data_IF_431751583434
#
_entry.id   IF_431751583434
#
_cell.length_a   1.000
_cell.length_b   1.000
_cell.length_c   1.000
_cell.angle_alpha   90.00
_cell.angle_beta   90.00
_cell.angle_gamma   90.00
#
_symmetry.space_group_name_H-M   'P 1'
#
loop_
_entity.id
_entity.type
_entity.pdbx_description
1 polymer ?
#
# COMPACT_ATOMS: atom_id res chain seq x y z
N UNK A 1 -14.04 -11.38 17.21
CA UNK A 1 -14.96 -9.83 17.61
C UNK A 1 -15.26 -9.06 16.45
N UNK A 2 -16.14 -7.91 17.07
CA UNK A 2 -16.83 -6.93 15.58
C UNK A 2 -16.34 -5.49 16.18
N UNK A 3 -15.00 -5.25 16.44
CA UNK A 3 -13.90 -3.91 16.94
C UNK A 3 -13.45 -4.09 16.18
N UNK A 4 -12.76 -2.64 15.69
CA UNK A 4 -11.42 -2.12 14.66
C UNK A 4 -10.45 -2.64 15.46
N UNK A 5 -10.40 -3.65 15.80
CA UNK A 5 -9.18 -4.66 15.88
C UNK A 5 -8.48 -5.58 15.21
N UNK A 6 -7.06 -6.08 15.58
CA UNK A 6 -6.16 -7.18 14.44
C UNK A 6 -7.45 -8.30 14.98
N UNK A 7 -8.02 -8.66 13.58
CA UNK A 7 -8.91 -10.37 13.70
C UNK A 7 -10.26 -9.95 14.04
N UNK A 8 -10.71 -8.45 14.17
CA UNK A 8 -11.74 -7.76 14.24
C UNK A 8 -12.93 -8.51 12.51
N UNK A 9 -13.55 -8.23 12.43
CA UNK A 9 -15.06 -8.36 11.16
C UNK A 9 -15.89 -7.54 11.82
N UNK A 10 -16.22 -6.32 11.07
CA UNK A 10 -16.70 -4.94 11.58
C UNK A 10 -17.62 -4.81 9.94
N UNK A 11 -19.40 -4.68 10.17
CA UNK A 11 -20.43 -4.76 9.28
C UNK A 11 -20.11 -2.80 9.88
N UNK A 12 -19.84 -2.27 8.61
CA UNK A 12 -19.56 -0.60 8.78
C UNK A 12 -21.14 0.30 8.71
N UNK A 13 -21.75 -1.13 8.02
CA UNK A 13 -23.32 -0.34 7.21
C UNK A 13 -23.87 -0.61 5.64
N UNK A 14 -24.44 0.64 5.18
CA UNK A 14 -24.96 0.22 4.02
C UNK A 14 -23.37 1.15 3.08
N UNK A 15 -23.84 1.03 1.65
CA UNK A 15 -22.87 1.92 1.29
C UNK A 15 -22.63 2.86 1.03
N UNK A 16 -23.44 4.06 1.69
CA UNK A 16 -22.92 5.24 2.12
C UNK A 16 -22.10 5.41 3.58
N UNK A 17 -21.73 4.07 4.07
CA UNK A 17 -21.07 3.94 5.26
C UNK A 17 -19.81 3.72 4.76
N UNK A 18 -19.32 3.82 3.43
CA UNK A 18 -17.84 3.51 3.29
C UNK A 18 -17.20 5.29 3.19
N UNK A 19 -17.70 5.55 3.55
CA UNK A 19 -17.14 7.45 4.17
C UNK A 19 -16.64 7.23 5.40
N UNK A 20 -16.72 6.31 6.22
CA UNK A 20 -16.38 5.92 7.82
C UNK A 20 -15.33 5.04 7.38
N UNK A 21 -14.84 4.15 6.16
CA UNK A 21 -13.76 3.05 5.83
C UNK A 21 -12.43 4.50 5.66
N UNK A 22 -12.98 4.93 4.39
CA UNK A 22 -11.96 6.18 4.56
C UNK A 22 -11.64 7.42 5.37
N UNK A 23 -13.10 7.27 6.14
CA UNK A 23 -12.63 8.33 7.45
C UNK A 23 -11.93 7.80 8.82
N UNK A 24 -11.66 6.79 8.75
CA UNK A 24 -10.86 5.70 9.49
C UNK A 24 -9.17 5.47 9.50
N UNK A 25 -8.75 5.96 8.39
CA UNK A 25 -7.96 5.90 7.19
C UNK A 25 -7.45 7.43 7.25
N UNK A 26 -8.49 8.45 7.41
CA UNK A 26 -7.91 10.17 7.77
C UNK A 26 -7.69 10.33 9.20
N UNK A 27 -8.30 9.82 9.93
CA UNK A 27 -8.44 9.81 11.43
C UNK A 27 -7.41 9.54 11.72
N UNK A 28 -6.42 8.20 11.28
CA UNK A 28 -4.92 7.74 11.85
C UNK A 28 -3.93 8.94 11.43
N UNK A 29 -4.77 9.75 10.16
CA UNK A 29 -3.21 10.74 10.10
C UNK A 29 -3.83 11.85 11.00
N UNK A 30 -4.92 12.25 11.33
CA UNK A 30 -4.89 13.26 12.30
C UNK A 30 -4.67 13.07 14.03
N UNK A 31 -4.67 11.83 14.34
CA UNK A 31 -4.80 11.14 15.85
C UNK A 31 -3.45 10.51 16.24
N UNK A 32 -2.86 9.87 14.89
CA UNK A 32 -1.28 9.71 15.60
C UNK A 32 -0.35 10.18 14.83
N UNK A 33 -0.29 11.07 14.00
CA UNK A 33 0.38 12.44 13.05
C UNK A 33 0.56 13.84 13.54
N UNK A 34 -0.99 13.84 13.90
CA UNK A 34 -1.19 15.44 14.61
C UNK A 34 -1.33 16.33 13.22
N UNK A 35 -1.55 15.74 11.91
CA UNK A 35 -2.15 16.15 10.77
C UNK A 35 -3.19 17.05 10.82
N UNK A 36 -3.36 18.73 10.52
CA UNK A 36 -4.48 19.10 10.29
C UNK A 36 -5.23 18.83 9.38
N UNK A 37 -6.63 18.62 9.61
CA UNK A 37 -7.70 18.31 8.31
C UNK A 37 -8.23 19.55 7.36
N UNK A 38 -8.42 20.53 8.20
CA UNK A 38 -9.21 21.38 7.49
C UNK A 38 -8.69 22.04 6.47
N UNK A 39 -8.71 21.97 5.14
CA UNK A 39 -8.25 22.35 3.73
C UNK A 39 -6.85 21.17 3.30
N UNK A 40 -6.39 20.80 4.30
CA UNK A 40 -5.14 19.65 3.88
C UNK A 40 -5.34 18.59 3.33
N UNK A 41 -5.95 18.17 2.07
CA UNK A 41 -6.38 16.64 1.29
C UNK A 41 -4.81 16.37 1.37
N UNK A 42 -4.12 16.95 0.36
CA UNK A 42 -2.96 16.22 -0.51
C UNK A 42 -2.21 15.53 0.89
N UNK A 43 -1.70 16.32 1.95
CA UNK A 43 -0.73 16.22 3.52
C UNK A 43 -1.43 14.73 3.73
N UNK A 44 -2.81 14.74 3.96
CA UNK A 44 -3.20 13.73 4.06
C UNK A 44 -3.39 12.30 3.58
N UNK A 45 -3.53 12.37 2.58
CA UNK A 45 -3.44 11.04 1.38
C UNK A 45 -2.25 10.90 0.68
N UNK A 46 -1.68 11.61 0.63
CA UNK A 46 0.33 11.47 0.89
C UNK A 46 0.46 10.34 2.48
N UNK A 47 0.11 11.11 3.69
CA UNK A 47 0.14 10.31 4.80
C UNK A 47 -0.50 9.43 4.84
N UNK A 48 -1.44 9.06 3.95
CA UNK A 48 -1.91 7.59 4.09
C UNK A 48 -1.80 6.88 2.77
N UNK A 49 -1.06 7.47 1.70
CA UNK A 49 -0.35 6.47 0.84
C UNK A 49 1.11 5.88 1.70
N UNK A 50 1.94 6.61 2.30
CA UNK A 50 3.16 5.99 2.83
C UNK A 50 3.15 5.38 3.48
N UNK A 51 2.17 5.53 4.81
CA UNK A 51 2.07 4.99 5.90
C UNK A 51 0.91 4.34 6.33
N UNK A 52 -0.58 4.18 5.94
CA UNK A 52 -1.42 3.47 5.80
C UNK A 52 -1.37 2.19 5.33
N UNK A 53 -1.07 0.95 5.49
CA UNK A 53 -1.28 -0.26 4.69
C UNK A 53 -2.95 -0.51 5.20
N UNK A 54 -3.24 -0.02 3.89
CA UNK A 54 -4.96 -0.56 3.56
C UNK A 54 -5.03 -0.91 1.82
N UNK A 55 -6.01 -2.13 2.11
CA UNK A 55 -6.39 -2.33 0.35
C UNK A 55 -8.15 -2.63 0.81
N UNK A 56 -8.63 -1.57 -0.38
CA UNK A 56 -10.24 -1.93 -0.48
C UNK A 56 -10.33 -3.73 -1.37
N UNK A 57 -11.65 -4.05 -1.48
CA UNK A 57 -11.81 -4.82 -1.96
C UNK A 57 -13.43 -4.36 -2.34
N UNK A 58 -13.61 -5.08 -4.03
CA UNK A 58 -15.03 -4.62 -4.70
C UNK A 58 -14.91 -5.82 -5.80
N UNK A 59 -15.60 -7.25 -5.23
CA UNK A 59 -15.14 -8.27 -6.11
C UNK A 59 -16.09 -8.12 -7.25
N UNK A 60 -17.56 -7.81 -6.39
CA UNK A 60 -18.71 -8.07 -7.61
C UNK A 60 -19.39 -6.39 -8.44
N UNK A 61 -18.33 -5.58 -7.99
CA UNK A 61 -18.63 -4.55 -8.67
C UNK A 61 -18.87 -4.09 -10.11
N UNK A 62 -20.64 -3.87 -10.10
CA UNK A 62 -21.34 -3.94 -10.87
C UNK A 62 -21.97 -2.09 -11.50
N UNK A 63 -21.98 -1.30 -10.11
CA UNK A 63 -22.37 -0.16 -10.37
C UNK A 63 -21.49 0.93 -10.68
N UNK A 64 -22.05 1.83 -11.24
CA UNK A 64 -21.36 3.27 -11.16
C UNK A 64 -20.96 3.87 -9.74
N UNK A 65 -21.73 3.66 -8.44
CA UNK A 65 -21.12 3.63 -7.34
C UNK A 65 -20.40 2.82 -7.05
N UNK A 66 -19.80 1.83 -7.40
CA UNK A 66 -18.71 0.95 -7.07
C UNK A 66 -17.57 1.46 -7.56
N UNK A 67 -18.00 1.68 -8.93
CA UNK A 67 -16.54 2.64 -9.79
C UNK A 67 -15.91 4.23 -8.68
N UNK A 68 -17.05 4.63 -8.20
CA UNK A 68 -17.19 6.03 -7.85
C UNK A 68 -16.02 6.13 -6.37
N UNK A 69 -16.89 5.14 -5.37
CA UNK A 69 -16.78 4.75 -4.08
C UNK A 69 -14.60 3.76 -4.44
N UNK A 70 -14.31 3.01 -5.23
CA UNK A 70 -12.95 2.73 -5.04
C UNK A 70 -12.16 4.05 -5.90
N UNK A 71 -12.77 4.61 -6.92
CA UNK A 71 -11.74 5.74 -7.13
C UNK A 71 -11.67 7.08 -5.84
N UNK A 72 -12.68 6.97 -4.93
CA UNK A 72 -12.76 8.12 -3.62
C UNK A 72 -11.66 7.30 -3.20
N UNK A 73 -11.59 6.02 -2.81
CA UNK A 73 -10.26 5.71 -1.39
C UNK A 73 -9.01 5.42 -2.79
N UNK A 74 -9.18 5.57 -4.11
CA UNK A 74 -7.61 5.82 -4.84
C UNK A 74 -7.10 7.15 -4.36
N UNK A 75 -8.13 8.24 -4.32
CA UNK A 75 -7.44 9.59 -4.55
C UNK A 75 -6.86 9.45 -3.03
N UNK A 76 -7.36 8.98 -1.87
CA UNK A 76 -7.03 9.42 -0.39
C UNK A 76 -5.20 8.14 -0.50
N UNK A 77 -5.20 7.59 -1.43
CA UNK A 77 -4.32 7.11 -1.48
C UNK A 77 -3.93 5.27 -0.89
N UNK A 78 -5.42 4.91 -1.08
CA UNK A 78 -5.73 3.35 -0.71
C UNK A 78 -6.17 2.62 -1.81
N UNK A 79 -5.35 1.59 -2.14
CA UNK A 79 -5.50 0.78 -3.55
C UNK A 79 -6.57 -0.31 -3.27
N UNK A 80 -7.23 -0.66 -4.60
CA UNK A 80 -8.19 -1.26 -4.46
C UNK A 80 -7.89 -2.42 -5.41
N UNK A 81 -8.77 -3.37 -5.25
CA UNK A 81 -8.62 -4.84 -5.66
C UNK A 81 -10.12 -5.25 -5.77
N UNK A 82 -10.03 -4.93 -7.32
CA UNK A 82 -11.26 -5.64 -8.34
C UNK A 82 -11.15 -6.90 -8.76
N UNK A 83 -13.19 -7.12 -8.60
CA UNK A 83 -12.58 -8.94 -9.30
C UNK A 83 -13.16 -8.83 -11.14
N UNK A 84 -13.44 -9.79 -11.80
CA UNK A 84 -12.92 -9.76 -13.57
C UNK A 84 -13.96 -9.09 -13.98
N UNK A 85 -15.23 -8.75 -13.70
CA UNK A 85 -16.07 -8.22 -14.60
C UNK A 85 -15.69 -6.49 -14.21
N UNK A 86 -15.23 -6.00 -13.46
CA UNK A 86 -14.59 -4.81 -13.00
C UNK A 86 -13.83 -4.11 -14.26
N UNK A 87 -13.24 -4.86 -15.09
CA UNK A 87 -12.36 -4.74 -15.90
C UNK A 87 -13.22 -3.76 -17.52
N UNK A 88 -14.41 -3.79 -16.82
CA UNK A 88 -15.90 -3.09 -17.65
C UNK A 88 -15.84 -1.71 -17.48
N UNK A 89 -15.27 -1.38 -16.51
CA UNK A 89 -14.45 0.40 -15.98
C UNK A 89 -13.86 0.81 -17.27
N UNK A 90 -12.90 0.37 -17.96
CA UNK A 90 -12.17 0.40 -18.76
C UNK A 90 -11.06 1.33 -17.81
N UNK A 91 -10.76 1.69 -16.97
CA UNK A 91 -9.83 2.76 -16.61
C UNK A 91 -9.66 1.59 -14.90
N UNK A 92 -7.72 1.37 -15.09
CA UNK A 92 -7.20 0.66 -13.74
C UNK A 92 -6.02 1.79 -13.57
N UNK A 93 -5.40 1.57 -12.54
CA UNK A 93 -4.49 2.25 -11.79
C UNK A 93 -2.81 1.19 -11.69
N UNK A 94 -2.21 0.56 -12.91
CA UNK A 94 -1.54 -0.17 -13.05
C UNK A 94 -0.23 0.52 -12.91
N UNK A 95 0.92 0.17 -12.24
CA UNK A 95 2.38 0.44 -12.74
C UNK A 95 3.03 -0.96 -13.05
N UNK A 96 3.98 -0.59 -14.38
CA UNK A 96 5.45 -1.66 -14.47
C UNK A 96 6.21 -1.83 -13.27
N UNK A 97 5.80 -2.31 -12.08
CA UNK A 97 6.27 -2.77 -10.79
C UNK A 97 7.52 -1.82 -11.13
N UNK A 98 8.82 -2.49 -10.78
CA UNK A 98 10.21 -1.95 -10.36
C UNK A 98 10.34 -1.07 -11.58
N UNK A 99 10.31 -0.41 -13.20
CA UNK A 99 10.26 -0.23 -14.17
C UNK A 99 9.93 1.21 -14.23
N UNK A 100 8.88 1.82 -13.27
CA UNK A 100 8.38 2.70 -13.05
C UNK A 100 9.40 3.54 -12.24
N UNK A 101 8.59 4.87 -11.85
CA UNK A 101 9.12 5.99 -11.25
C UNK A 101 8.82 5.96 -9.43
N UNK A 102 9.76 5.33 -8.79
CA UNK A 102 9.39 5.40 -7.32
C UNK A 102 10.18 5.88 -6.45
N UNK A 103 10.99 7.55 -7.06
CA UNK A 103 11.30 8.52 -6.55
C UNK A 103 10.59 9.10 -5.54
N UNK A 104 10.58 9.24 -4.38
CA UNK A 104 9.68 10.05 -2.90
C UNK A 104 11.38 10.66 -2.46
N UNK A 105 10.82 11.61 -1.61
CA UNK A 105 11.16 12.99 -0.95
C UNK A 105 11.41 11.99 0.29
N UNK A 106 12.32 12.43 1.32
CA UNK A 106 12.66 11.88 2.43
C UNK A 106 12.56 13.09 3.45
N UNK A 107 10.99 14.07 3.66
CA UNK A 107 10.83 14.74 3.93
C UNK A 107 11.91 15.42 5.18
N UNK A 108 12.53 15.18 6.14
CA UNK A 108 13.38 15.64 6.74
C UNK A 108 14.18 15.52 6.58
N UNK A 109 15.46 14.91 5.62
CA UNK A 109 16.45 14.93 4.72
C UNK A 109 16.31 15.88 3.49
N UNK A 110 14.91 16.52 3.10
CA UNK A 110 14.88 17.63 2.10
C UNK A 110 15.53 16.61 0.88
N UNK A 111 15.82 15.31 0.95
CA UNK A 111 16.04 14.58 -0.14
C UNK A 111 15.41 13.64 -1.03
N UNK A 112 15.65 13.81 -2.30
CA UNK A 112 14.49 12.83 -2.96
C UNK A 112 15.46 11.01 -3.49
N UNK A 113 14.79 10.38 -3.11
CA UNK A 113 16.00 9.29 -2.82
C UNK A 113 14.94 8.15 -3.81
N UNK A 114 15.45 7.49 -4.33
CA UNK A 114 14.54 6.46 -5.66
C UNK A 114 14.75 5.65 -5.09
N UNK A 115 13.15 4.67 -4.03
CA UNK A 115 13.47 3.55 -3.60
C UNK A 115 13.64 2.12 -4.58
N UNK A 116 13.24 2.07 -5.57
CA UNK A 116 12.86 0.63 -6.71
C UNK A 116 11.74 -0.24 -5.92
N UNK A 117 11.13 0.64 -4.76
CA UNK A 117 9.54 0.14 -4.37
C UNK A 117 8.46 0.45 -4.65
N UNK A 118 7.93 -0.95 -5.21
CA UNK A 118 6.67 -0.63 -5.76
C UNK A 118 5.49 -0.63 -4.98
N UNK A 119 5.55 0.18 -3.36
CA UNK A 119 4.58 -0.22 -2.55
C UNK A 119 3.86 1.83 -2.08
N UNK A 120 2.21 1.46 -2.16
CA UNK A 120 1.55 -0.22 -2.99
C UNK A 120 2.27 -0.60 -4.33
N UNK A 121 2.23 -1.59 -5.04
CA UNK A 121 2.39 -1.03 -6.48
C UNK A 121 1.07 -0.68 -7.60
N UNK A 122 0.38 -1.20 -7.19
CA UNK A 122 -1.02 -0.54 -7.83
C UNK A 122 -2.23 0.00 -6.88
N UNK A 123 -2.63 1.23 -7.84
CA UNK A 123 -3.80 1.87 -6.84
C UNK A 123 -4.98 1.01 -7.64
N UNK A 124 -5.25 0.47 -8.49
CA UNK A 124 -6.57 0.25 -9.00
C UNK A 124 -6.61 -1.30 -10.11
N UNK A 125 -6.71 -2.60 -9.62
CA UNK A 125 -6.22 -3.41 -10.50
C UNK A 125 -7.68 -4.52 -10.43
N UNK A 126 -7.89 -5.54 -11.30
CA UNK A 126 -8.87 -6.17 -11.48
C UNK A 126 -8.01 -7.26 -11.67
N UNK A 127 -8.40 -8.36 -11.29
CA UNK A 127 -8.01 -9.44 -10.54
C UNK A 127 -8.92 -10.90 -10.90
N UNK A 128 -8.71 -12.11 -11.15
CA UNK A 128 -9.42 -13.13 -12.46
C UNK A 128 -10.19 -14.21 -10.95
N UNK A 129 -9.52 -14.31 -10.17
CA UNK A 129 -9.56 -16.12 -9.09
C UNK A 129 -9.27 -14.87 -7.75
N UNK A 130 -10.33 -15.54 -6.85
CA UNK A 130 -10.36 -15.12 -5.75
C UNK A 130 -9.15 -15.07 -4.76
N UNK A 131 -8.03 -16.23 -5.30
CA UNK A 131 -6.80 -16.87 -4.93
C UNK A 131 -5.74 -15.90 -4.89
N UNK A 132 -5.69 -15.12 -6.19
CA UNK A 132 -4.69 -13.70 -6.24
C UNK A 132 -5.53 -12.79 -5.78
N UNK A 133 -6.53 -12.57 -5.15
CA UNK A 133 -6.98 -11.39 -5.01
C UNK A 133 -6.41 -11.60 -3.32
N UNK A 134 -6.40 -12.58 -2.71
CA UNK A 134 -5.96 -12.38 -1.45
C UNK A 134 -4.20 -12.37 -1.34
N UNK A 135 -3.72 -12.74 -2.27
CA UNK A 135 -1.65 -12.74 -2.62
C UNK A 135 -1.94 -10.74 -2.47
N UNK A 136 -2.62 -10.61 -3.83
CA UNK A 136 -2.56 -8.72 -3.99
C UNK A 136 -3.17 -8.13 -2.67
N UNK A 137 -4.46 -8.67 -1.91
CA UNK A 137 -4.59 -7.72 -0.74
C UNK A 137 -3.50 -7.54 0.32
N UNK A 138 -2.54 -8.60 0.50
CA UNK A 138 -1.59 -8.63 1.17
C UNK A 138 -0.54 -7.65 0.67
N UNK A 139 -0.50 -7.99 -0.43
CA UNK A 139 1.18 -6.96 -1.04
C UNK A 139 0.49 -5.72 -1.16
N UNK A 140 -0.24 -5.45 -1.43
CA UNK A 140 -1.04 -3.91 -1.60
C UNK A 140 -1.23 -3.21 -0.30
N UNK A 141 -0.90 -3.90 1.13
CA UNK A 141 -0.88 -3.18 2.36
C UNK A 141 0.68 -2.74 2.85
N UNK A 142 1.69 -3.30 2.28
CA UNK A 142 3.16 -2.97 2.19
C UNK A 142 3.09 -1.14 1.98
N UNK A 143 4.04 -0.65 2.30
CA UNK A 143 4.22 0.62 2.71
C UNK A 143 5.77 0.89 3.11
N UNK A 144 6.09 2.18 1.86
CA UNK A 144 7.05 2.47 2.15
C UNK A 144 7.79 2.76 3.36
N UNK A 145 7.22 3.47 4.75
CA UNK A 145 7.47 3.33 5.77
C UNK A 145 7.01 2.64 7.05
N UNK A 146 6.91 1.07 6.51
CA UNK A 146 6.85 0.22 7.43
C UNK A 146 7.91 -0.04 8.23
N UNK A 147 7.93 -0.03 9.45
CA UNK A 147 9.00 -0.39 10.55
C UNK A 147 9.71 -1.70 10.32
N UNK A 148 10.68 -2.62 10.63
CA UNK A 148 11.40 -3.73 9.83
C UNK A 148 10.36 -4.83 10.50
N UNK A 149 9.48 -4.34 12.17
CA UNK A 149 8.59 -5.81 12.86
C UNK A 149 7.41 -5.36 11.63
N UNK A 150 7.02 -4.61 11.26
CA UNK A 150 6.10 -4.40 10.47
C UNK A 150 5.79 -5.13 9.10
N UNK A 151 6.80 -4.85 8.41
CA UNK A 151 7.96 -5.22 7.20
C UNK A 151 7.63 -6.53 7.37
N UNK A 152 8.34 -7.53 8.06
CA UNK A 152 8.41 -8.51 8.49
C UNK A 152 6.98 -9.37 8.57
N UNK A 153 5.98 -8.53 9.52
CA UNK A 153 4.51 -9.06 9.54
C UNK A 153 3.70 -9.63 7.76
N UNK A 154 4.17 -8.38 7.05
CA UNK A 154 3.49 -7.97 5.83
C UNK A 154 4.22 -9.00 5.19
N UNK A 155 5.16 -9.21 4.68
CA UNK A 155 6.16 -9.85 4.06
C UNK A 155 5.90 -11.42 4.41
N UNK A 156 5.65 -11.57 5.64
CA UNK A 156 5.03 -13.46 6.16
C UNK A 156 3.73 -13.52 5.17
N UNK A 157 3.23 -12.99 5.55
CA UNK A 157 1.69 -13.36 4.90
C UNK A 157 1.68 -12.76 3.45
N UNK A 158 2.25 -12.05 2.51
CA UNK A 158 2.67 -11.89 1.20
C UNK A 158 3.06 -13.71 0.60
N UNK A 159 4.28 -13.90 1.10
CA UNK A 159 5.00 -15.04 0.98
C UNK A 159 3.98 -16.50 1.41
N UNK A 160 3.69 -16.65 2.51
CA UNK A 160 2.86 -17.79 2.71
C UNK A 160 1.30 -17.86 1.61
N UNK A 161 0.65 -16.43 1.45
CA UNK A 161 -0.54 -16.54 0.76
C UNK A 161 0.15 -17.11 -0.61
N UNK A 162 1.41 -16.45 -0.91
CA UNK A 162 2.13 -16.67 -2.20
C UNK A 162 2.21 -18.49 -2.58
N UNK A 163 3.00 -18.85 -1.45
CA UNK A 163 3.33 -20.41 -1.69
C UNK A 163 1.76 -21.01 -1.86
N UNK A 164 0.83 -20.53 -0.78
CA UNK A 164 -0.23 -21.41 -0.78
C UNK A 164 -1.37 -21.31 -2.28
N UNK A 165 -1.40 -20.25 -2.49
CA UNK A 165 -2.37 -20.20 -3.35
C UNK A 165 -1.59 -19.96 -4.86
N UNK A 166 -0.34 -19.74 -5.35
CA UNK A 166 0.34 -19.07 -6.72
C UNK A 166 1.07 -20.14 -6.48
N UNK A 167 2.07 -20.89 -5.30
CA UNK A 167 3.06 -21.39 -5.32
C UNK A 167 4.56 -20.69 -5.57
N UNK A 168 5.48 -21.21 -4.49
CA UNK A 168 6.77 -20.80 -4.50
C UNK A 168 7.21 -19.20 -3.69
N UNK A 169 8.01 -18.38 -3.29
CA UNK A 169 8.32 -17.21 -3.51
C UNK A 169 7.59 -16.40 -4.85
N UNK A 170 6.81 -15.16 -4.51
CA UNK A 170 6.89 -14.22 -4.85
C UNK A 170 8.10 -13.67 -6.29
N UNK A 171 7.70 -13.44 -7.16
CA UNK A 171 8.90 -12.95 -8.46
C UNK A 171 9.27 -11.66 -7.97
N UNK A 172 8.85 -10.89 -7.65
CA UNK A 172 8.97 -9.41 -6.87
C UNK A 172 9.57 -9.29 -5.57
N UNK A 173 9.52 -10.66 -4.90
CA UNK A 173 10.02 -10.02 -3.45
C UNK A 173 11.14 -9.44 -3.02
N UNK A 174 12.72 -9.31 -3.92
CA UNK A 174 13.17 -8.82 -3.42
C UNK A 174 13.08 -6.72 -3.75
N UNK A 175 12.16 -6.85 -4.11
CA UNK A 175 11.69 -5.04 -4.85
C UNK A 175 11.02 -4.61 -3.53
N UNK A 176 10.62 -5.53 -2.27
CA UNK A 176 9.97 -5.41 -0.74
C UNK A 176 10.81 -5.28 0.45
N UNK A 177 12.19 -5.82 0.02
CA UNK A 177 12.85 -6.45 1.05
C UNK A 177 14.29 -5.28 0.97
N UNK A 178 13.99 -4.18 2.09
CA UNK A 178 15.17 -3.41 2.04
C UNK A 178 16.36 -3.60 2.99
N UNK A 179 16.69 -4.47 3.60
CA UNK A 179 17.37 -4.87 5.02
C UNK A 179 17.18 -6.33 5.28
N UNK A 180 18.02 -6.92 5.21
CA UNK A 180 18.03 -8.26 6.53
C UNK A 180 16.86 -8.50 7.23
N UNK A 181 16.41 -7.21 8.18
CA UNK A 181 15.69 -7.11 9.03
C UNK A 181 14.38 -6.91 8.29
N UNK A 182 14.44 -6.60 7.30
CA UNK A 182 12.45 -7.37 6.78
C UNK A 182 12.13 -8.40 6.31
N UNK A 183 12.99 -9.56 6.54
CA UNK A 183 13.03 -11.11 6.26
C UNK A 183 12.05 -11.09 7.23
N UNK A 184 11.09 -11.92 7.06
CA UNK A 184 10.15 -13.05 8.18
C UNK A 184 11.48 -14.51 8.64
N UNK A 185 11.20 -14.08 9.86
CA UNK A 185 12.24 -15.28 10.68
C UNK A 185 11.52 -16.85 9.93
N UNK A 186 10.63 -17.20 9.54
CA UNK A 186 10.23 -18.45 9.00
C UNK A 186 10.51 -18.80 7.54
N UNK A 187 10.86 -17.88 6.80
CA UNK A 187 11.14 -17.99 5.56
C UNK A 187 12.69 -17.11 4.98
N UNK A 188 13.19 -17.17 6.44
CA UNK A 188 14.72 -16.71 6.29
C UNK A 188 15.75 -16.70 5.28
N UNK A 189 15.59 -18.42 5.80
CA UNK A 189 16.59 -19.29 4.39
C UNK A 189 16.59 -19.01 2.88
N UNK A 190 15.41 -19.60 2.73
CA UNK A 190 15.14 -19.60 1.38
C UNK A 190 15.21 -18.08 0.91
N UNK A 191 14.57 -17.12 1.88
CA UNK A 191 14.63 -15.60 1.17
C UNK A 191 15.98 -15.14 0.78
N UNK A 192 16.62 -15.64 1.48
CA UNK A 192 18.05 -14.98 1.33
C UNK A 192 19.05 -15.94 0.32
N UNK A 193 18.31 -16.56 0.08
CA UNK A 193 19.33 -18.08 -1.09
C UNK A 193 18.64 -17.41 -2.54
N UNK A 194 17.31 -17.09 -2.44
CA UNK A 194 16.57 -16.31 -3.60
C UNK A 194 17.30 -14.78 -4.19
N UNK A 195 17.32 -14.51 -2.93
CA UNK A 195 18.02 -12.86 -2.92
C UNK A 195 19.31 -12.68 -3.37
N UNK A 196 20.07 -14.34 -3.12
CA UNK A 196 21.47 -13.65 -3.88
C UNK A 196 21.35 -14.47 -5.03
N UNK A 197 20.69 -14.93 -5.55
CA UNK A 197 20.13 -15.48 -6.92
C UNK A 197 20.08 -14.46 -8.03
N UNK A 198 19.07 -13.48 -7.42
CA UNK A 198 18.68 -12.42 -8.09
C UNK A 198 19.77 -10.94 -7.76
N UNK A 199 20.87 -11.10 -7.82
CA UNK A 199 21.76 -10.05 -7.08
C UNK A 199 20.83 -8.55 -5.92
N UNK A 200 19.95 -9.20 -5.39
CA UNK A 200 19.68 -8.72 -4.85
C UNK A 200 20.63 -7.36 -3.94
N UNK A 201 20.55 -6.42 -3.60
CA UNK A 201 21.43 -5.03 -2.94
C UNK A 201 20.30 -4.27 -1.74
N UNK A 202 20.62 -3.73 -0.93
CA UNK A 202 19.83 -3.13 0.28
C UNK A 202 19.83 -1.67 -0.25
N UNK A 203 18.10 -1.78 0.17
CA UNK A 203 17.53 -0.30 -0.55
C UNK A 203 17.91 0.89 0.78
N UNK A 204 17.14 1.87 0.54
CA UNK A 204 17.60 2.85 1.58
C UNK A 204 16.38 3.14 2.43
N UNK A 205 16.14 2.87 4.00
CA UNK A 205 14.91 3.31 4.35
C UNK A 205 14.88 4.78 4.84
N UNK A 206 13.64 5.33 4.30
CA UNK A 206 12.98 6.50 4.49
C UNK A 206 12.63 6.74 5.82
N UNK A 207 13.28 7.97 6.34
CA UNK A 207 12.66 8.67 7.96
C UNK A 207 11.32 9.49 7.65
N UNK A 208 10.88 10.02 6.50
CA UNK A 208 9.79 10.42 6.28
C UNK A 208 8.88 10.70 4.85
N UNK A 209 8.68 9.29 4.16
CA UNK A 209 8.51 9.55 2.39
C UNK A 209 7.43 9.99 2.57
N UNK A 210 7.67 11.04 2.13
CA UNK A 210 6.13 12.03 0.83
C UNK A 210 6.75 11.84 -0.45
N UNK A 211 5.46 12.05 -1.19
CA UNK A 211 5.29 12.89 -2.40
C UNK A 211 5.45 14.29 -3.07
N UNK A 212 5.37 15.06 -1.63
CA UNK A 212 4.93 16.39 -1.59
C UNK A 212 6.54 17.06 -1.71
N UNK A 213 6.87 17.76 -3.21
CA UNK A 213 8.01 18.41 -3.44
C UNK A 213 8.79 17.23 -4.71
N UNK A 214 8.05 16.13 -5.00
CA UNK A 214 8.50 15.64 -6.16
C UNK A 214 7.56 16.38 -7.80
N UNK A 215 7.19 16.67 -7.55
CA UNK A 215 6.49 17.02 -8.63
C UNK A 215 5.27 18.60 -8.07
N UNK A 216 4.63 19.48 -9.21
CA UNK A 216 4.34 20.70 -8.86
C UNK A 216 3.18 21.10 -8.26
N UNK A 217 3.69 21.27 -6.76
CA UNK A 217 2.08 21.44 -5.97
C UNK A 217 2.50 22.81 -5.52
N UNK A 218 1.26 22.95 -4.65
CA UNK A 218 0.96 24.35 -3.79
C UNK A 218 1.09 23.97 -2.51
N UNK A 219 1.45 22.94 -2.05
CA UNK A 219 1.67 22.28 -0.16
C UNK A 219 3.28 22.40 -0.67
N UNK A 220 3.57 22.86 0.45
CA UNK A 220 5.44 23.13 0.72
C UNK A 220 5.62 21.51 1.46
N UNK A 221 7.01 21.50 1.74
CA UNK A 221 7.09 20.07 2.18
C UNK A 221 7.71 19.99 3.72
N UNK A 222 6.91 21.29 4.25
CA UNK A 222 7.36 21.68 5.72
C UNK A 222 5.68 21.48 6.20
N UNK A 223 4.85 21.11 4.96
CA UNK A 223 3.33 20.72 5.81
C UNK A 223 3.31 19.52 6.41
N UNK A 224 4.42 18.39 5.60
CA UNK A 224 4.53 17.44 5.76
C UNK A 224 5.28 16.72 7.21
N UNK A 225 6.33 17.41 7.50
CA UNK A 225 7.43 17.32 8.34
C UNK A 225 6.83 17.39 10.29
N UNK A 226 5.75 18.36 10.53
CA UNK A 226 5.14 18.32 11.65
C UNK A 226 5.06 17.44 12.94
#
# INVERSE_FOLDING_TARGET
>A
PSDFDAGGVVNIGSCVSNSHITGAAIKIANIFANLPLRANYEVIADYILNRVGACGVAWGAMSQKAASIATGFNRWGVPVVLGPHSSKYRRLYISKKGEDDWRVMDGRKKEIVDTQEPSPEHLKIAVESKERAMVWIAKLCIRKNDTPQGRQIKLYHYIDLHKKYIGGLPDDLHLYIRSQRDIPMFFRREVMEYLKEVGWKEKPTLSLPTFIGTYPSKVSIEAVIR
#
